data_IF_879199303108
#
_entry.id   IF_879199303108
#
_cell.length_a   1.000
_cell.length_b   1.000
_cell.length_c   1.000
_cell.angle_alpha   90.00
_cell.angle_beta   90.00
_cell.angle_gamma   90.00
#
_symmetry.space_group_name_H-M   'P 1'
#
loop_
_entity.id
_entity.type
_entity.pdbx_description
1 polymer ?
#
# COMPACT_ATOMS: atom_id res chain seq x y z
N UNK A 1 8.78 57.55 -41.99
CA UNK A 1 7.82 56.80 -41.89
C UNK A 1 8.87 56.34 -40.40
N UNK A 2 7.92 56.55 -39.22
CA UNK A 2 8.87 56.17 -38.14
C UNK A 2 8.45 54.74 -36.93
N UNK A 3 9.33 53.86 -37.29
CA UNK A 3 9.34 52.62 -36.80
C UNK A 3 8.04 52.82 -35.18
N UNK A 4 7.42 51.74 -35.26
CA UNK A 4 7.20 51.34 -33.35
C UNK A 4 7.88 51.08 -32.86
N UNK A 5 7.94 51.57 -31.62
CA UNK A 5 9.23 51.36 -30.59
C UNK A 5 8.37 50.27 -29.69
N UNK A 6 8.26 49.13 -29.44
CA UNK A 6 7.44 48.26 -28.71
C UNK A 6 8.18 48.31 -26.95
N UNK A 7 6.91 49.04 -26.12
CA UNK A 7 7.57 49.16 -24.69
C UNK A 7 7.37 48.09 -24.16
N UNK A 8 7.62 47.42 -23.51
CA UNK A 8 7.74 45.68 -23.01
C UNK A 8 7.32 46.15 -21.17
N UNK A 9 6.21 45.79 -20.93
CA UNK A 9 5.74 46.53 -19.69
C UNK A 9 6.34 45.44 -18.25
N UNK A 10 7.14 45.77 -17.75
CA UNK A 10 7.07 44.72 -16.35
C UNK A 10 6.18 44.13 -15.95
N UNK A 11 6.19 43.24 -15.82
CA UNK A 11 4.96 42.00 -15.31
C UNK A 11 5.76 42.28 -13.79
N UNK A 12 4.17 42.25 -12.67
CA UNK A 12 4.71 41.97 -11.23
C UNK A 12 4.82 40.94 -11.07
N UNK A 13 6.20 40.91 -9.89
CA UNK A 13 6.07 39.18 -9.67
C UNK A 13 5.76 38.91 -8.30
N UNK A 14 4.30 39.48 -7.96
CA UNK A 14 3.56 39.07 -7.10
C UNK A 14 2.46 38.03 -7.74
N UNK A 15 2.48 37.91 -8.91
CA UNK A 15 1.50 37.06 -9.67
C UNK A 15 1.92 35.72 -10.05
N UNK A 16 3.36 35.36 -10.20
CA UNK A 16 3.99 34.64 -10.08
C UNK A 16 4.09 33.70 -8.75
N UNK A 17 4.06 34.61 -7.84
CA UNK A 17 4.23 33.55 -6.23
C UNK A 17 2.70 32.87 -6.29
N UNK A 18 1.51 33.53 -6.78
CA UNK A 18 0.34 32.55 -6.31
C UNK A 18 -0.19 30.96 -7.45
N UNK A 19 0.69 31.40 -8.49
CA UNK A 19 0.87 30.04 -9.50
C UNK A 19 1.07 28.93 -9.01
N UNK A 20 2.57 29.53 -8.08
CA UNK A 20 3.27 28.23 -8.07
C UNK A 20 2.52 26.78 -7.22
N UNK A 21 1.87 27.95 -5.44
CA UNK A 21 0.82 27.11 -5.04
C UNK A 21 -0.38 26.27 -5.25
N UNK A 22 -0.57 26.95 -6.47
CA UNK A 22 -2.06 25.64 -7.13
C UNK A 22 -1.21 24.67 -7.75
N UNK A 23 -0.03 24.55 -8.76
CA UNK A 23 0.65 23.25 -9.30
C UNK A 23 1.38 22.09 -8.16
N UNK A 24 1.67 22.80 -7.25
CA UNK A 24 2.09 21.73 -6.03
C UNK A 24 1.00 20.89 -5.39
N UNK A 25 -0.49 21.84 -5.30
CA UNK A 25 -1.82 20.82 -4.70
C UNK A 25 -2.19 19.40 -5.70
N UNK A 26 -1.64 19.59 -7.15
CA UNK A 26 -1.63 18.69 -8.26
C UNK A 26 -1.75 17.71 -8.08
N UNK A 27 -0.58 17.19 -7.24
CA UNK A 27 -0.09 15.73 -6.67
C UNK A 27 -0.85 14.40 -5.95
N UNK A 28 -2.14 14.89 -5.46
CA UNK A 28 -2.20 14.01 -4.20
C UNK A 28 -3.43 13.09 -5.15
N UNK A 29 -4.14 13.36 -6.34
CA UNK A 29 -4.70 12.65 -7.14
C UNK A 29 -4.21 11.84 -8.23
N UNK A 30 -3.41 11.05 -7.75
CA UNK A 30 -2.52 9.94 -8.63
C UNK A 30 -2.89 8.41 -8.08
N UNK A 31 -4.34 8.53 -7.94
CA UNK A 31 -5.01 7.29 -7.93
C UNK A 31 -6.27 6.61 -8.66
N UNK A 32 -5.19 6.13 -9.33
CA UNK A 32 -5.72 5.17 -10.50
C UNK A 32 -4.86 4.86 -11.55
N UNK A 33 -3.85 3.88 -11.73
CA UNK A 33 -3.46 2.85 -11.76
C UNK A 33 -4.26 1.87 -12.13
N UNK A 34 -4.68 1.37 -13.74
CA UNK A 34 -5.42 0.30 -13.74
C UNK A 34 -5.48 -0.99 -13.60
N UNK A 35 -5.92 -1.27 -12.74
CA UNK A 35 -6.57 -2.58 -12.10
C UNK A 35 -6.10 -3.55 -13.72
N UNK A 36 -5.10 -3.94 -13.36
CA UNK A 36 -4.90 -5.21 -14.48
C UNK A 36 -6.14 -6.46 -13.89
N UNK A 37 -7.64 -6.42 -14.67
CA UNK A 37 -8.18 -7.56 -14.17
C UNK A 37 -7.36 -9.44 -14.81
N UNK A 38 -6.66 -9.88 -13.92
CA UNK A 38 -6.39 -11.10 -13.73
C UNK A 38 -7.58 -11.98 -14.03
N UNK A 39 -8.43 -12.40 -15.40
CA UNK A 39 -8.97 -13.19 -15.36
C UNK A 39 -8.55 -15.15 -15.33
N UNK A 40 -8.51 -15.17 -13.91
CA UNK A 40 -8.18 -16.40 -13.41
C UNK A 40 -8.84 -17.66 -13.72
N UNK A 41 -8.95 -18.64 -14.70
CA UNK A 41 -9.88 -19.54 -14.75
C UNK A 41 -10.32 -20.00 -13.78
N UNK A 42 -11.78 -20.34 -13.55
CA UNK A 42 -12.38 -20.86 -12.35
C UNK A 42 -11.97 -22.29 -12.27
N UNK A 43 -10.87 -22.30 -10.87
CA UNK A 43 -10.54 -23.32 -10.61
C UNK A 43 -11.47 -24.15 -9.91
N UNK A 44 -11.76 -25.75 -10.20
CA UNK A 44 -12.43 -26.64 -9.74
C UNK A 44 -12.91 -26.27 -8.58
N UNK A 45 -13.70 -25.76 -7.62
CA UNK A 45 -13.72 -25.60 -6.45
C UNK A 45 -13.82 -27.15 -5.76
N UNK A 46 -12.89 -27.99 -5.51
CA UNK A 46 -13.23 -29.40 -4.60
C UNK A 46 -13.66 -28.61 -2.99
N UNK A 47 -15.21 -28.80 -2.99
CA UNK A 47 -15.59 -28.10 -1.57
C UNK A 47 -14.92 -29.10 -0.56
N UNK A 48 -13.94 -28.66 0.34
CA UNK A 48 -13.93 -29.65 1.22
C UNK A 48 -14.58 -29.84 2.14
N UNK A 49 -14.28 -30.84 2.83
CA UNK A 49 -15.60 -31.39 3.56
C UNK A 49 -15.30 -31.11 4.97
N UNK A 50 -15.95 -30.11 5.55
CA UNK A 50 -15.65 -29.47 6.76
C UNK A 50 -16.15 -30.27 7.86
N UNK A 51 -15.38 -30.33 8.96
CA UNK A 51 -15.21 -31.02 9.80
C UNK A 51 -14.91 -30.28 10.91
N UNK A 52 -16.12 -30.38 12.30
CA UNK A 52 -15.83 -29.97 13.21
C UNK A 52 -15.02 -30.56 14.08
N UNK A 53 -14.05 -30.19 14.90
CA UNK A 53 -12.82 -30.97 15.78
C UNK A 53 -12.87 -30.38 17.24
N UNK A 54 -12.57 -30.57 18.42
CA UNK A 54 -12.54 -30.67 19.79
C UNK A 54 -11.61 -28.99 19.76
N UNK A 55 -10.45 -29.22 19.18
CA UNK A 55 -9.64 -28.32 19.50
C UNK A 55 -8.37 -28.09 17.92
N UNK A 56 -7.87 -27.34 18.09
CA UNK A 56 -6.61 -27.20 17.14
C UNK A 56 -5.35 -26.77 17.93
N UNK A 57 -4.02 -27.44 17.60
CA UNK A 57 -2.89 -27.25 18.08
C UNK A 57 -2.95 -25.68 18.45
N UNK A 58 -2.77 -24.51 19.44
CA UNK A 58 -3.02 -23.15 19.65
C UNK A 58 -1.55 -22.53 19.08
N UNK A 59 -1.37 -21.76 18.42
CA UNK A 59 -0.41 -21.51 17.59
C UNK A 59 -0.20 -19.75 17.25
N UNK A 60 0.81 -19.07 17.50
CA UNK A 60 1.14 -17.76 17.81
C UNK A 60 2.38 -17.02 16.25
N UNK A 61 1.89 -16.43 15.80
CA UNK A 61 2.65 -15.79 14.94
C UNK A 61 3.07 -14.49 15.27
N UNK A 62 4.98 -14.42 15.09
CA UNK A 62 5.27 -13.40 16.03
C UNK A 62 6.13 -12.51 14.62
N UNK A 63 6.28 -11.60 14.26
CA UNK A 63 7.11 -10.74 13.53
C UNK A 63 8.15 -9.90 14.01
N UNK A 64 9.48 -10.51 13.71
CA UNK A 64 10.57 -10.04 13.78
C UNK A 64 11.67 -9.26 12.94
N UNK A 65 12.36 -8.54 13.20
CA UNK A 65 13.29 -7.86 11.97
C UNK A 65 14.20 -9.01 11.12
N UNK A 66 13.39 -9.50 10.05
CA UNK A 66 14.01 -10.61 9.46
C UNK A 66 12.44 -11.86 9.06
N UNK A 67 11.92 -12.06 9.50
CA UNK A 67 10.22 -12.20 9.54
C UNK A 67 9.28 -12.42 10.12
N UNK A 68 8.42 -13.78 9.93
CA UNK A 68 7.63 -14.29 10.80
C UNK A 68 8.31 -15.41 11.72
N UNK A 69 7.79 -15.85 12.71
CA UNK A 69 8.02 -17.03 13.51
C UNK A 69 6.40 -17.68 14.20
N UNK A 70 6.35 -18.75 13.63
CA UNK A 70 5.08 -19.47 13.93
C UNK A 70 5.21 -20.04 15.53
N UNK A 71 5.10 -20.19 16.57
CA UNK A 71 5.42 -21.05 18.17
C UNK A 71 4.43 -21.46 18.20
N UNK A 72 4.75 -22.40 18.85
CA UNK A 72 3.58 -23.31 19.53
C UNK A 72 3.52 -23.26 20.95
N UNK A 73 1.94 -22.66 21.27
CA UNK A 73 2.30 -21.81 22.48
C UNK A 73 2.01 -22.17 23.58
N UNK A 74 1.43 -23.76 23.60
CA UNK A 74 1.82 -24.39 24.79
C UNK A 74 3.69 -25.07 24.90
N UNK A 75 4.14 -24.74 24.09
CA UNK A 75 5.87 -25.66 24.49
C UNK A 75 6.64 -24.35 24.37
N UNK A 76 6.21 -23.52 23.54
CA UNK A 76 7.34 -22.55 23.12
C UNK A 76 8.19 -22.58 21.66
N UNK A 77 7.73 -23.58 21.32
CA UNK A 77 8.80 -24.19 19.89
C UNK A 77 8.50 -23.25 18.83
N UNK A 78 9.58 -23.66 18.09
CA UNK A 78 9.06 -22.82 16.77
C UNK A 78 8.92 -23.82 15.92
N UNK A 79 7.61 -23.61 15.07
CA UNK A 79 7.22 -24.58 14.26
C UNK A 79 7.80 -23.92 12.51
N UNK A 80 7.57 -23.42 12.24
CA UNK A 80 7.76 -22.15 11.38
C UNK A 80 8.88 -21.01 11.53
N UNK A 81 9.36 -20.93 10.61
CA UNK A 81 10.04 -19.64 10.22
C UNK A 81 10.49 -18.89 8.94
N UNK A 82 9.47 -17.94 8.66
CA UNK A 82 9.25 -17.04 7.13
C UNK A 82 10.51 -16.33 6.93
N UNK A 83 11.31 -16.34 6.00
CA UNK A 83 12.35 -14.88 6.01
C UNK A 83 12.08 -13.94 5.32
N UNK A 84 11.67 -12.74 5.30
CA UNK A 84 11.45 -11.21 5.15
C UNK A 84 11.98 -10.02 5.82
N UNK A 85 12.60 -9.29 4.65
CA UNK A 85 13.41 -8.40 5.88
C UNK A 85 12.54 -7.20 6.35
N UNK A 86 13.18 -6.83 7.09
CA UNK A 86 11.91 -5.53 8.37
C UNK A 86 10.83 -6.62 9.15
N UNK A 87 10.16 -5.67 10.21
CA UNK A 87 8.78 -5.97 10.82
C UNK A 87 7.63 -5.79 10.00
N UNK A 88 7.10 -7.18 9.86
CA UNK A 88 5.57 -7.28 9.11
C UNK A 88 3.90 -7.10 9.45
N UNK A 89 3.48 -6.20 9.42
CA UNK A 89 1.76 -6.11 10.26
C UNK A 89 1.11 -7.39 10.06
N UNK A 90 0.83 -7.65 11.15
CA UNK A 90 0.03 -9.48 11.01
C UNK A 90 -1.56 -8.61 11.20
N UNK A 91 -1.96 -7.69 11.21
CA UNK A 91 -3.25 -7.19 11.46
C UNK A 91 -3.73 -5.94 10.04
N UNK A 92 -4.87 -5.97 9.64
CA UNK A 92 -5.05 -5.68 8.67
C UNK A 92 -5.44 -3.93 9.34
N UNK A 93 -5.49 -3.94 10.80
CA UNK A 93 -5.72 -2.61 11.43
C UNK A 93 -4.58 -1.37 11.06
N UNK A 94 -5.49 -0.87 10.26
CA UNK A 94 -4.52 0.84 9.20
C UNK A 94 -4.70 0.73 8.37
N UNK A 95 -5.38 -0.63 7.40
CA UNK A 95 -5.58 0.04 5.71
C UNK A 95 -7.03 0.41 5.51
N UNK A 96 -6.90 1.94 6.05
CA UNK A 96 -8.02 1.99 5.76
C UNK A 96 -8.68 2.20 4.37
N UNK A 97 -8.94 1.08 3.60
CA UNK A 97 -9.42 0.99 2.22
C UNK A 97 -10.97 1.25 2.20
N UNK A 98 -11.70 1.67 2.24
CA UNK A 98 -12.70 1.48 1.19
C UNK A 98 -12.79 1.78 -0.15
#
# INVERSE_FOLDING_TARGET
MPSPSVRRRPVPLTVAALGATALLLSGCAQGGGAAASSSGSPAEETTPSVKEVSHLDPRAVVSYDGGLLSVDTESGEVVEDVKQDGFLRLNNAGMGGT
#
